data_IF_887648507389
#
_entry.id   IF_887648507389
#
_cell.length_a   1.000
_cell.length_b   1.000
_cell.length_c   1.000
_cell.angle_alpha   90.00
_cell.angle_beta   90.00
_cell.angle_gamma   90.00
#
_symmetry.space_group_name_H-M   'P 1'
#
loop_
_entity.id
_entity.type
_entity.pdbx_description
1 polymer ?
#
# COMPACT_ATOMS: atom_id res chain seq x y z
N UNK A 1 25.68 27.20 46.31
CA UNK A 1 24.64 27.84 45.71
C UNK A 1 24.01 26.82 44.35
N UNK A 2 22.69 26.45 44.82
CA UNK A 2 21.98 25.68 44.36
C UNK A 2 21.00 25.92 43.31
N UNK A 3 21.40 26.14 42.01
CA UNK A 3 20.55 26.78 41.02
C UNK A 3 19.36 26.08 41.31
N UNK A 4 18.36 26.83 41.08
CA UNK A 4 17.15 26.75 41.15
C UNK A 4 16.66 25.93 39.70
N UNK A 5 16.35 24.38 39.47
CA UNK A 5 15.58 24.35 38.63
C UNK A 5 14.39 24.50 38.54
N UNK A 6 13.68 24.76 37.51
CA UNK A 6 11.92 25.24 37.32
C UNK A 6 11.92 23.62 36.72
N UNK A 7 10.93 22.75 37.87
CA UNK A 7 10.14 22.03 37.34
C UNK A 7 9.57 22.27 35.87
N UNK A 8 10.09 21.40 35.00
CA UNK A 8 9.33 21.15 33.37
C UNK A 8 8.14 20.07 34.20
N UNK A 9 7.33 20.63 34.63
CA UNK A 9 5.75 20.05 34.57
C UNK A 9 5.35 20.01 33.18
N UNK A 10 5.25 18.86 32.90
CA UNK A 10 4.47 17.93 31.54
C UNK A 10 4.33 18.66 30.33
N UNK A 11 5.58 18.50 29.46
CA UNK A 11 5.73 18.81 28.21
C UNK A 11 5.25 17.44 27.51
N UNK A 12 4.56 18.02 26.03
CA UNK A 12 4.58 17.00 24.73
C UNK A 12 5.25 17.44 23.88
N UNK A 13 6.07 16.15 23.61
CA UNK A 13 7.27 16.43 22.74
C UNK A 13 6.71 15.44 21.30
N UNK A 14 7.22 15.96 19.64
CA UNK A 14 6.36 15.22 18.61
C UNK A 14 8.00 14.98 18.19
N UNK A 15 7.76 13.66 18.22
CA UNK A 15 8.68 12.68 17.27
C UNK A 15 8.45 12.50 15.86
N UNK A 16 9.31 12.78 14.59
CA UNK A 16 8.94 12.14 13.50
C UNK A 16 10.16 10.60 13.53
N UNK A 17 8.94 9.47 13.38
CA UNK A 17 10.12 8.85 13.34
C UNK A 17 10.18 8.00 11.77
N UNK A 18 10.90 8.38 11.38
CA UNK A 18 11.25 7.38 9.86
C UNK A 18 12.23 5.93 10.20
N UNK A 19 10.89 4.65 9.47
CA UNK A 19 11.12 3.62 9.52
C UNK A 19 11.51 3.15 8.51
N UNK A 20 13.17 2.59 8.02
CA UNK A 20 13.14 1.97 6.70
C UNK A 20 12.84 3.02 5.92
N UNK A 21 12.99 2.24 4.67
CA UNK A 21 13.42 2.95 3.05
C UNK A 21 11.72 3.30 2.66
N UNK A 22 10.80 3.58 3.34
CA UNK A 22 9.07 3.66 2.94
C UNK A 22 8.07 3.96 3.55
N UNK A 23 8.54 5.16 4.94
CA UNK A 23 7.63 4.82 5.55
C UNK A 23 7.78 6.26 6.68
N UNK A 24 6.78 7.49 6.91
CA UNK A 24 7.09 8.36 8.19
C UNK A 24 6.01 8.09 9.24
N UNK A 25 6.39 8.09 10.35
CA UNK A 25 5.27 8.11 11.22
C UNK A 25 5.28 9.01 12.24
N UNK A 26 4.07 10.01 12.45
CA UNK A 26 4.49 10.62 13.69
C UNK A 26 3.97 10.53 14.55
N UNK A 27 4.53 10.12 15.86
CA UNK A 27 4.33 9.82 17.20
C UNK A 27 4.39 11.37 18.20
N UNK A 28 3.64 10.97 19.16
CA UNK A 28 3.73 12.40 20.30
C UNK A 28 3.82 11.43 21.31
N UNK A 29 5.07 11.97 21.76
CA UNK A 29 5.44 11.07 23.42
C UNK A 29 5.44 12.42 24.62
N UNK A 30 5.01 11.69 26.18
CA UNK A 30 5.23 13.21 26.97
C UNK A 30 6.44 12.66 27.76
N UNK A 31 7.52 13.93 28.15
CA UNK A 31 8.30 13.76 28.94
C UNK A 31 7.88 13.66 30.61
N UNK A 32 8.45 12.91 31.13
CA UNK A 32 8.83 13.18 32.79
C UNK A 32 9.73 13.16 32.96
N UNK A 33 10.57 14.56 33.85
CA UNK A 33 11.57 14.82 34.14
C UNK A 33 12.75 14.08 33.36
N UNK A 34 12.63 15.07 31.84
CA UNK A 34 13.66 14.87 31.05
C UNK A 34 13.81 13.44 30.48
N UNK A 35 12.74 12.39 30.88
CA UNK A 35 12.61 10.91 30.23
C UNK A 35 11.40 10.79 29.56
N UNK A 36 11.52 10.49 28.44
CA UNK A 36 10.35 9.69 27.37
C UNK A 36 9.49 8.51 28.38
N UNK A 37 8.66 8.64 28.59
CA UNK A 37 7.70 8.08 29.46
C UNK A 37 7.55 6.37 28.47
N UNK A 38 8.11 5.70 28.89
CA UNK A 38 8.06 4.28 27.98
C UNK A 38 6.73 3.85 28.16
N UNK A 39 5.86 3.65 28.27
CA UNK A 39 4.24 3.31 28.27
C UNK A 39 4.01 3.97 26.85
N UNK A 40 4.64 4.91 26.39
CA UNK A 40 4.22 5.92 25.00
C UNK A 40 4.84 5.89 23.90
N UNK A 41 6.35 5.12 24.41
CA UNK A 41 7.03 5.13 22.95
C UNK A 41 7.37 3.42 22.45
N UNK A 42 6.73 2.98 21.19
CA UNK A 42 7.20 1.48 20.93
C UNK A 42 8.39 0.95 21.20
N UNK A 43 9.26 -0.15 20.78
CA UNK A 43 10.83 -0.52 20.52
C UNK A 43 10.51 -0.29 19.03
N UNK A 44 11.39 0.34 18.93
CA UNK A 44 12.60 0.69 17.68
C UNK A 44 13.70 1.63 17.18
N UNK A 45 14.34 1.61 16.19
CA UNK A 45 15.04 2.43 15.66
C UNK A 45 14.39 3.64 15.30
N UNK A 46 15.41 4.79 15.95
CA UNK A 46 14.69 6.16 15.99
C UNK A 46 15.18 7.14 15.43
N UNK A 47 14.70 7.83 14.27
CA UNK A 47 15.72 9.27 13.76
C UNK A 47 14.82 10.48 14.58
N UNK A 48 15.59 11.11 15.26
CA UNK A 48 15.16 12.66 15.68
C UNK A 48 16.09 13.54 14.85
N UNK A 49 15.34 14.48 15.05
CA UNK A 49 15.59 16.04 14.42
C UNK A 49 15.86 16.97 15.67
N UNK A 50 16.72 17.50 15.98
CA UNK A 50 17.12 18.28 17.63
C UNK A 50 17.60 19.85 16.08
N UNK A 51 16.85 20.86 16.65
CA UNK A 51 17.94 22.28 16.51
C UNK A 51 18.33 22.41 17.46
N UNK A 52 19.45 22.84 17.61
CA UNK A 52 20.12 23.17 18.81
C UNK A 52 19.87 25.10 18.15
N UNK A 53 19.85 25.90 18.95
CA UNK A 53 19.76 27.29 18.48
C UNK A 53 21.02 28.19 17.61
N UNK A 54 21.91 27.13 17.52
CA UNK A 54 22.79 27.36 16.23
C UNK A 54 22.30 27.65 14.64
N UNK A 55 20.90 27.09 14.53
CA UNK A 55 19.96 26.91 13.08
C UNK A 55 20.70 26.01 12.40
N UNK A 56 21.73 24.91 13.04
CA UNK A 56 22.19 23.07 12.17
C UNK A 56 21.00 22.20 12.93
N UNK A 57 20.75 21.87 11.66
CA UNK A 57 19.48 20.38 12.05
C UNK A 57 20.41 19.35 12.19
N UNK A 58 20.42 19.14 13.42
CA UNK A 58 21.70 17.57 13.66
C UNK A 58 20.49 16.53 13.42
N UNK A 59 20.44 15.67 12.38
CA UNK A 59 19.91 14.04 12.51
C UNK A 59 20.76 13.15 12.76
N UNK A 60 20.46 12.73 14.24
CA UNK A 60 21.25 11.15 14.98
C UNK A 60 20.24 10.47 14.51
N UNK A 61 20.51 8.92 13.92
CA UNK A 61 19.97 7.51 14.45
C UNK A 61 20.52 7.24 16.29
N UNK A 62 18.77 7.60 17.17
CA UNK A 62 19.51 6.60 18.33
C UNK A 62 18.41 5.09 17.96
N UNK A 63 19.16 4.54 18.35
CA UNK A 63 18.56 3.26 18.74
C UNK A 63 17.81 2.88 20.01
N UNK A 64 16.80 2.79 20.19
CA UNK A 64 15.78 2.97 21.72
C UNK A 64 16.14 1.24 21.86
N UNK A 65 16.76 0.85 22.77
CA UNK A 65 16.52 -0.09 23.50
C UNK A 65 15.93 -0.43 25.00
N UNK A 66 15.20 -1.49 25.08
CA UNK A 66 14.61 -1.81 25.93
C UNK A 66 15.53 -2.05 27.52
N UNK A 67 15.45 -1.29 28.73
CA UNK A 67 16.11 -1.01 29.48
C UNK A 67 17.33 -0.48 29.53
N UNK A 68 17.68 0.70 28.68
CA UNK A 68 18.74 1.21 28.22
C UNK A 68 18.43 2.73 28.51
N UNK A 69 19.05 3.85 29.27
CA UNK A 69 19.30 5.21 29.69
C UNK A 69 19.83 5.70 28.39
N UNK A 70 19.43 6.38 27.27
CA UNK A 70 20.00 7.08 26.24
C UNK A 70 19.90 8.86 26.47
N UNK A 71 21.10 9.45 26.61
CA UNK A 71 20.91 10.67 26.64
C UNK A 71 20.29 11.55 25.53
N UNK A 72 19.33 11.86 25.19
CA UNK A 72 18.74 12.61 23.78
C UNK A 72 19.46 14.25 23.94
N UNK A 73 20.63 14.32 22.97
CA UNK A 73 21.06 15.72 22.91
C UNK A 73 22.31 16.16 23.91
N UNK A 74 22.47 15.67 25.48
CA UNK A 74 23.50 15.77 26.25
C UNK A 74 23.46 16.79 26.47
N UNK A 75 22.44 18.11 26.88
CA UNK A 75 22.19 19.01 27.62
C UNK A 75 20.99 19.74 27.78
N UNK A 76 20.45 20.09 28.64
CA UNK A 76 19.67 20.80 28.68
C UNK A 76 18.40 21.38 27.69
N UNK A 77 17.18 21.49 27.52
CA UNK A 77 16.40 22.22 26.74
C UNK A 77 15.81 23.88 28.02
N UNK A 78 15.67 25.04 27.23
CA UNK A 78 15.06 25.92 27.82
C UNK A 78 14.15 25.98 27.08
N UNK A 79 12.74 26.04 27.76
CA UNK A 79 11.80 25.74 26.72
C UNK A 79 10.78 27.22 25.98
N UNK A 80 12.28 28.46 25.30
CA UNK A 80 11.51 29.14 24.85
C UNK A 80 11.62 29.24 23.52
N UNK A 81 11.73 28.10 22.98
CA UNK A 81 12.44 27.96 21.31
C UNK A 81 12.43 26.57 20.65
N UNK A 82 10.59 25.71 20.88
CA UNK A 82 10.24 24.87 20.21
C UNK A 82 9.40 25.61 19.09
N UNK A 83 9.88 26.29 17.73
CA UNK A 83 8.93 26.25 17.22
C UNK A 83 8.84 25.05 15.99
N UNK A 84 7.38 24.72 15.91
CA UNK A 84 7.15 23.26 15.49
C UNK A 84 5.92 24.43 13.99
N UNK A 85 6.70 25.34 12.73
CA UNK A 85 5.69 25.38 11.75
C UNK A 85 5.08 24.08 10.70
N UNK A 86 3.88 24.58 11.21
CA UNK A 86 2.79 23.66 10.10
C UNK A 86 1.93 22.40 10.76
N UNK A 87 2.00 22.18 12.02
CA UNK A 87 1.47 21.54 12.87
C UNK A 87 -0.26 22.33 13.13
N UNK A 88 -0.59 22.46 12.39
CA UNK A 88 -2.44 22.60 12.70
C UNK A 88 -3.00 21.74 13.87
N UNK A 89 -3.80 21.88 14.77
CA UNK A 89 -4.35 21.50 16.06
C UNK A 89 -4.12 19.98 16.24
N UNK A 90 -3.27 19.56 16.60
CA UNK A 90 -3.52 17.83 16.87
C UNK A 90 -4.22 17.35 18.06
N UNK A 91 -5.53 17.16 17.76
CA UNK A 91 -6.06 15.93 18.79
C UNK A 91 -5.40 15.09 19.14
N UNK A 92 -5.38 14.68 20.78
CA UNK A 92 -4.32 13.99 21.34
C UNK A 92 -5.67 12.36 20.72
N UNK A 93 -4.63 12.08 20.79
CA UNK A 93 -5.19 10.30 20.15
C UNK A 93 -5.25 9.53 21.64
N UNK A 94 -6.35 9.72 21.96
CA UNK A 94 -6.23 8.60 23.21
C UNK A 94 -7.10 7.30 22.92
N UNK A 95 -6.38 6.28 23.15
CA UNK A 95 -6.05 5.01 22.94
C UNK A 95 -5.16 4.57 21.29
N UNK A 96 -4.36 4.34 21.83
CA UNK A 96 -3.29 3.97 20.51
C UNK A 96 -3.52 2.61 20.65
N UNK A 97 -4.52 1.69 19.95
CA UNK A 97 -4.11 0.51 19.99
C UNK A 97 -3.39 0.41 18.77
N UNK A 98 -1.95 -0.28 19.22
CA UNK A 98 -1.10 -1.12 18.19
C UNK A 98 -1.60 -2.04 17.44
N UNK A 99 -2.45 -1.73 16.27
CA UNK A 99 -2.48 -2.20 15.16
C UNK A 99 -1.55 -3.38 14.93
N UNK A 100 -1.58 -4.49 15.39
CA UNK A 100 -0.20 -5.43 14.11
C UNK A 100 -0.30 -5.22 12.46
N UNK A 101 0.86 -5.13 12.17
CA UNK A 101 1.05 -4.56 10.50
C UNK A 101 0.10 -5.94 10.06
N UNK A 102 -0.87 -5.36 9.35
CA UNK A 102 -1.25 -6.25 8.45
C UNK A 102 -0.29 -6.89 7.43
N UNK A 103 0.15 -8.10 7.97
CA UNK A 103 0.81 -8.75 6.81
C UNK A 103 0.42 -9.33 5.50
N UNK A 104 0.97 -8.31 4.90
CA UNK A 104 0.52 -8.10 3.34
C UNK A 104 1.53 -9.31 2.26
N UNK A 105 1.72 -9.92 2.15
CA UNK A 105 2.05 -11.10 1.24
C UNK A 105 1.84 -10.86 -0.59
N UNK A 106 2.86 -10.32 -1.09
CA UNK A 106 3.41 -10.18 -2.69
C UNK A 106 3.51 -11.75 -3.08
N UNK A 107 2.92 -11.34 -4.39
CA UNK A 107 2.82 -12.79 -5.35
C UNK A 107 3.36 -11.73 -6.79
N UNK A 108 4.34 -12.32 -7.85
CA UNK A 108 4.84 -12.01 -8.53
C UNK A 108 4.17 -13.36 -9.96
N UNK A 109 2.76 -13.49 -10.77
CA UNK A 109 2.05 -13.89 -10.95
C UNK A 109 2.61 -13.92 -12.54
N UNK A 110 3.48 -13.34 -12.81
CA UNK A 110 4.03 -13.83 -14.52
C UNK A 110 4.11 -12.39 -14.83
N UNK A 111 3.81 -12.81 -16.88
CA UNK A 111 3.96 -11.75 -17.23
C UNK A 111 2.83 -11.67 -18.18
N UNK A 112 2.11 -10.90 -19.09
CA UNK A 112 1.22 -11.00 -20.24
C UNK A 112 1.42 -9.72 -21.26
N UNK A 113 1.63 -10.28 -22.32
CA UNK A 113 2.12 -8.97 -23.28
C UNK A 113 0.20 -7.96 -24.05
N UNK A 114 0.48 -6.65 -23.92
CA UNK A 114 -0.84 -6.20 -23.98
C UNK A 114 -0.11 -5.38 -25.93
N UNK A 115 -1.19 -5.80 -26.73
CA UNK A 115 -0.65 -5.15 -28.32
C UNK A 115 -1.69 -4.08 -28.18
N UNK A 116 -2.70 -4.02 -27.63
CA UNK A 116 -3.77 -2.83 -27.89
C UNK A 116 -3.77 -1.63 -26.81
N UNK A 117 -3.52 -0.61 -27.47
CA UNK A 117 -3.70 0.58 -26.90
C UNK A 117 -4.99 0.82 -25.73
N UNK A 118 -5.82 -0.15 -25.57
CA UNK A 118 -6.68 -0.44 -24.68
C UNK A 118 -6.51 -1.70 -23.80
N UNK A 119 -7.30 -2.01 -22.76
CA UNK A 119 -7.11 -3.45 -21.93
C UNK A 119 -8.55 -3.54 -21.53
N UNK A 120 -8.99 -4.50 -21.69
CA UNK A 120 -9.97 -5.16 -20.49
C UNK A 120 -9.82 -5.22 -19.34
N UNK A 121 -10.73 -4.56 -18.57
CA UNK A 121 -10.58 -4.96 -16.72
C UNK A 121 -11.87 -5.46 -16.69
N UNK A 122 -12.21 -6.15 -16.12
CA UNK A 122 -13.07 -7.77 -16.00
C UNK A 122 -12.95 -8.79 -15.44
N UNK A 123 -14.58 -9.37 -15.16
CA UNK A 123 -13.97 -10.71 -14.46
C UNK A 123 -13.93 -12.03 -15.94
N UNK A 124 -13.15 -12.57 -15.58
CA UNK A 124 -13.29 -13.41 -16.68
C UNK A 124 -14.41 -14.34 -17.01
N UNK A 125 -15.45 -14.34 -16.44
CA UNK A 125 -16.87 -14.96 -16.66
C UNK A 125 -18.04 -14.37 -17.63
N UNK A 126 -17.43 -12.73 -17.59
CA UNK A 126 -17.91 -11.89 -18.85
C UNK A 126 -17.65 -11.34 -20.28
N UNK A 127 -19.12 -11.66 -21.19
CA UNK A 127 -18.97 -11.46 -22.43
C UNK A 127 -19.01 -9.46 -22.73
N UNK A 128 -18.51 -9.21 -23.72
CA UNK A 128 -18.02 -7.39 -24.10
C UNK A 128 -19.13 -6.72 -23.93
N UNK A 129 -20.27 -7.29 -23.89
CA UNK A 129 -21.74 -6.16 -23.83
C UNK A 129 -22.23 -6.50 -22.31
N UNK A 130 -21.37 -6.39 -21.66
CA UNK A 130 -22.23 -5.87 -20.39
C UNK A 130 -21.51 -4.32 -19.57
N UNK A 131 -22.41 -4.16 -18.56
CA UNK A 131 -22.09 -2.87 -18.15
C UNK A 131 -21.32 -2.89 -17.30
N UNK A 132 -21.00 -4.03 -16.86
CA UNK A 132 -20.20 -4.32 -15.81
C UNK A 132 -18.74 -4.40 -16.19
N UNK A 133 -18.09 -4.23 -17.15
CA UNK A 133 -16.97 -4.34 -17.83
C UNK A 133 -16.26 -2.86 -18.18
N UNK A 134 -14.69 -2.50 -18.39
CA UNK A 134 -14.15 -1.76 -18.51
C UNK A 134 -12.85 -1.67 -19.10
N UNK A 135 -13.35 -1.18 -20.66
CA UNK A 135 -12.01 -1.09 -21.53
C UNK A 135 -11.24 0.43 -21.30
N UNK A 136 -9.91 0.14 -20.40
CA UNK A 136 -8.94 0.74 -19.81
C UNK A 136 -8.04 1.45 -21.29
N UNK A 137 -7.42 2.74 -21.03
CA UNK A 137 -6.55 3.54 -21.54
C UNK A 137 -5.29 2.55 -20.97
N UNK A 138 -4.12 1.96 -21.73
CA UNK A 138 -2.87 1.41 -21.81
C UNK A 138 -2.13 1.46 -22.86
N UNK A 139 -0.84 1.75 -22.62
CA UNK A 139 0.86 1.64 -23.59
C UNK A 139 0.98 0.54 -24.24
N UNK A 140 0.65 -0.22 -25.03
CA UNK A 140 1.17 -1.78 -25.61
C UNK A 140 2.46 -2.28 -25.21
N UNK A 141 2.52 -3.28 -25.13
CA UNK A 141 4.15 -3.81 -24.55
C UNK A 141 3.82 -5.17 -23.52
N UNK A 142 4.76 -5.36 -22.51
CA UNK A 142 4.93 -6.56 -21.57
C UNK A 142 4.92 -5.54 -20.38
N UNK A 143 4.05 -6.84 -19.88
CA UNK A 143 3.58 -5.94 -18.09
C UNK A 143 3.79 -7.29 -16.93
N UNK A 144 4.52 -6.86 -16.16
CA UNK A 144 4.08 -7.39 -14.73
C UNK A 144 3.50 -7.67 -14.20
N UNK A 145 2.78 -9.24 -13.74
CA UNK A 145 1.48 -9.23 -12.86
C UNK A 145 1.50 -9.43 -11.63
N UNK A 146 0.94 -8.95 -10.83
CA UNK A 146 1.33 -8.99 -9.31
C UNK A 146 -0.06 -9.29 -8.34
N UNK A 147 -0.30 -9.98 -7.19
CA UNK A 147 -1.39 -10.12 -6.37
C UNK A 147 -0.81 -9.53 -5.06
N UNK A 148 -1.52 -8.92 -4.40
CA UNK A 148 -1.67 -8.82 -2.64
C UNK A 148 -2.63 -9.88 -1.94
N UNK A 149 -1.54 -10.79 -1.02
CA UNK A 149 -2.90 -11.06 -0.28
C UNK A 149 -2.56 -10.30 1.26
N UNK A 150 -3.90 -10.85 1.98
CA UNK A 150 -3.97 -10.66 3.43
C UNK A 150 -4.62 -11.75 4.05
N UNK A 151 -4.34 -12.16 5.20
CA UNK A 151 -4.93 -13.16 6.35
C UNK A 151 -5.57 -12.63 7.31
N UNK A 152 -6.88 -12.55 6.96
CA UNK A 152 -8.21 -12.49 7.62
C UNK A 152 -8.53 -13.08 8.88
N UNK A 153 -8.87 -12.70 10.03
CA UNK A 153 -9.14 -13.69 11.27
C UNK A 153 -10.02 -14.81 10.74
N UNK A 154 -11.35 -14.42 10.42
CA UNK A 154 -12.68 -14.82 9.98
C UNK A 154 -12.89 -15.47 8.69
N UNK A 155 -12.01 -14.85 7.67
CA UNK A 155 -12.13 -15.07 6.15
C UNK A 155 -10.80 -15.99 5.58
N UNK A 156 -9.94 -16.18 6.39
CA UNK A 156 -8.48 -16.36 5.92
C UNK A 156 -8.25 -15.54 4.79
N UNK A 157 -7.22 -16.14 3.96
CA UNK A 157 -6.26 -15.32 3.14
C UNK A 157 -7.15 -15.40 1.80
N UNK A 158 -7.15 -13.69 1.36
CA UNK A 158 -8.12 -12.60 0.69
C UNK A 158 -6.89 -12.22 -0.40
N UNK A 159 -7.35 -11.90 -1.64
CA UNK A 159 -6.29 -11.49 -2.46
C UNK A 159 -7.29 -9.56 -2.39
N UNK A 160 -6.56 -8.81 -1.54
CA UNK A 160 -6.77 -7.17 -1.58
C UNK A 160 -6.50 -6.67 -3.09
N UNK A 161 -5.85 -6.90 -3.52
CA UNK A 161 -5.90 -6.16 -4.78
C UNK A 161 -4.84 -7.34 -6.14
N UNK A 162 -4.97 -6.83 -7.42
CA UNK A 162 -3.90 -7.46 -8.41
C UNK A 162 -3.74 -5.93 -9.00
N UNK A 163 -2.53 -6.34 -9.69
CA UNK A 163 -1.88 -5.30 -10.78
C UNK A 163 -0.98 -5.37 -11.83
N UNK A 164 -1.14 -4.45 -12.69
CA UNK A 164 -0.03 -4.80 -13.80
C UNK A 164 0.71 -3.57 -14.28
N UNK A 165 2.16 -3.43 -13.87
CA UNK A 165 2.50 -2.72 -14.32
C UNK A 165 3.99 -3.22 -15.27
N UNK A 166 4.10 -2.22 -16.43
CA UNK A 166 5.17 -1.53 -17.93
C UNK A 166 6.26 -2.57 -17.09
N UNK A 167 6.65 -3.72 -17.87
CA UNK A 167 7.80 -4.03 -17.63
C UNK A 167 9.43 -3.60 -17.82
N UNK A 168 9.28 -2.22 -18.94
CA UNK A 168 10.31 -1.39 -18.87
C UNK A 168 10.82 -0.69 -17.92
N UNK A 169 11.80 -1.29 -17.32
CA UNK A 169 12.65 -0.57 -16.45
C UNK A 169 12.63 1.12 -16.35
N UNK A 170 12.42 1.73 -16.97
CA UNK A 170 11.94 3.05 -16.83
C UNK A 170 10.65 2.89 -16.69
N UNK A 171 9.28 2.49 -16.93
CA UNK A 171 8.17 2.68 -16.35
C UNK A 171 8.02 1.53 -15.12
N UNK A 172 8.53 0.76 -14.89
CA UNK A 172 8.46 0.30 -13.82
C UNK A 172 8.12 0.48 -12.68
N UNK A 173 9.20 1.18 -12.21
CA UNK A 173 9.69 1.89 -10.97
C UNK A 173 8.25 2.86 -10.73
N UNK A 174 8.39 3.72 -11.81
CA UNK A 174 6.88 5.17 -11.69
C UNK A 174 5.51 4.04 -11.35
N UNK A 175 5.42 3.29 -12.67
CA UNK A 175 4.23 2.34 -12.45
C UNK A 175 3.82 2.41 -10.75
N UNK A 176 4.75 1.76 -9.97
CA UNK A 176 4.66 1.22 -8.53
C UNK A 176 4.61 2.21 -7.74
N UNK A 177 5.12 3.38 -8.03
CA UNK A 177 5.14 4.70 -7.37
C UNK A 177 4.02 5.24 -7.46
N UNK A 178 3.32 5.02 -8.64
CA UNK A 178 2.07 6.01 -8.89
C UNK A 178 0.93 5.04 -8.37
N UNK A 179 1.24 4.10 -8.45
CA UNK A 179 -0.36 3.20 -7.90
C UNK A 179 -0.29 3.43 -6.11
N UNK A 180 1.22 3.35 -5.68
CA UNK A 180 0.64 3.35 -4.30
C UNK A 180 1.02 4.84 -3.65
N UNK A 181 1.13 5.90 -4.54
CA UNK A 181 1.24 7.25 -3.77
C UNK A 181 0.22 8.53 -4.43
N UNK A 182 0.09 7.90 -5.85
CA UNK A 182 -0.22 9.21 -6.71
C UNK A 182 -0.94 8.63 -8.01
N UNK A 183 -1.96 7.64 -7.40
CA UNK A 183 -2.86 7.04 -8.72
C UNK A 183 -4.12 7.93 -8.91
N UNK A 184 -4.60 7.72 -10.60
CA UNK A 184 -5.76 8.40 -10.43
C UNK A 184 -6.65 7.09 -10.78
N UNK A 185 -8.37 7.38 -10.41
CA UNK A 185 -9.51 6.31 -9.90
C UNK A 185 -9.84 6.94 -11.83
N UNK A 186 -10.35 5.66 -12.05
CA UNK A 186 -10.46 5.49 -13.82
C UNK A 186 -12.14 5.27 -13.57
N UNK A 187 -12.36 4.32 -12.88
CA UNK A 187 -14.28 3.80 -12.67
C UNK A 187 -14.13 3.00 -12.05
N UNK A 188 -14.67 2.00 -11.74
CA UNK A 188 -15.35 0.81 -11.23
C UNK A 188 -15.70 -0.27 -12.17
N UNK A 189 -15.58 -1.82 -11.99
CA UNK A 189 -15.87 -2.79 -12.50
C UNK A 189 -16.72 -3.07 -11.22
N UNK A 190 -18.01 -4.36 -12.24
CA UNK A 190 -18.71 -4.89 -11.80
C UNK A 190 -18.02 -6.68 -11.60
N UNK A 191 -17.88 -7.34 -10.33
CA UNK A 191 -17.30 -8.39 -10.51
C UNK A 191 -18.61 -9.81 -9.93
N UNK A 192 -18.33 -10.63 -10.22
CA UNK A 192 -19.09 -12.28 -9.64
C UNK A 192 -17.90 -13.23 -9.22
N UNK A 193 -18.43 -13.68 -8.66
CA UNK A 193 -17.97 -15.06 -7.29
C UNK A 193 -16.41 -14.29 -7.36
N UNK A 194 -16.26 -13.17 -7.32
CA UNK A 194 -15.00 -12.40 -6.64
C UNK A 194 -13.50 -12.54 -7.73
N UNK A 195 -13.33 -13.10 -8.86
CA UNK A 195 -12.62 -13.23 -10.42
C UNK A 195 -13.11 -11.58 -11.06
N UNK A 196 -11.65 -10.95 -10.66
CA UNK A 196 -10.98 -10.03 -11.83
C UNK A 196 -10.31 -10.15 -11.86
N UNK A 197 -9.56 -9.21 -13.49
CA UNK A 197 -8.34 -9.06 -13.56
C UNK A 197 -8.45 -7.94 -14.78
N UNK A 198 -7.36 -8.14 -16.00
CA UNK A 198 -6.68 -7.41 -16.98
C UNK A 198 -6.66 -8.43 -17.90
N UNK A 199 -7.30 -8.25 -19.36
CA UNK A 199 -7.31 -9.41 -20.35
C UNK A 199 -7.32 -8.33 -21.88
N UNK A 200 -5.83 -8.63 -22.64
CA UNK A 200 -5.67 -8.07 -23.91
C UNK A 200 -6.91 -8.50 -24.97
N UNK A 201 -7.67 -7.80 -25.21
CA UNK A 201 -9.10 -8.42 -26.07
C UNK A 201 -9.65 -9.43 -25.53
N UNK A 202 -10.16 -9.13 -24.47
CA UNK A 202 -10.95 -10.64 -23.88
C UNK A 202 -11.88 -11.05 -25.02
N UNK A 203 -11.69 -12.23 -25.62
CA UNK A 203 -12.96 -12.95 -26.49
C UNK A 203 -14.44 -13.16 -25.44
N UNK A 204 -15.38 -13.52 -25.95
CA UNK A 204 -16.80 -13.41 -25.50
C UNK A 204 -16.68 -15.59 -26.08
N UNK A 205 -16.83 -16.00 -24.60
CA UNK A 205 -16.44 -17.64 -24.43
C UNK A 205 -17.53 -18.18 -24.92
N UNK A 206 -17.18 -18.94 -25.65
CA UNK A 206 -18.48 -20.41 -25.85
C UNK A 206 -18.50 -21.08 -24.68
N UNK A 207 -19.51 -22.19 -24.63
CA UNK A 207 -19.71 -23.18 -23.66
C UNK A 207 -18.51 -24.18 -23.20
N UNK A 208 -17.79 -24.41 -24.43
CA UNK A 208 -16.56 -25.08 -24.49
C UNK A 208 -15.56 -24.28 -24.07
N UNK A 209 -14.71 -23.22 -24.68
CA UNK A 209 -14.01 -21.84 -23.96
C UNK A 209 -14.38 -22.05 -22.30
N UNK A 210 -15.52 -21.07 -22.02
CA UNK A 210 -15.76 -21.39 -20.79
C UNK A 210 -15.71 -22.79 -20.09
N UNK A 211 -15.66 -23.54 -19.97
CA UNK A 211 -15.42 -24.92 -19.17
C UNK A 211 -13.60 -25.26 -19.36
N UNK A 212 -13.47 -24.94 -20.28
CA UNK A 212 -11.47 -24.91 -20.36
C UNK A 212 -11.17 -23.51 -19.55
N UNK A 213 -11.92 -22.55 -19.22
CA UNK A 213 -11.36 -21.28 -18.49
C UNK A 213 -11.52 -21.72 -16.77
N UNK A 214 -12.90 -21.89 -16.71
CA UNK A 214 -13.24 -23.05 -15.30
C UNK A 214 -12.46 -24.31 -15.08
N UNK A 215 -12.06 -24.74 -15.64
CA UNK A 215 -10.72 -26.28 -15.45
C UNK A 215 -9.53 -26.09 -15.35
N UNK A 216 -9.35 -24.69 -15.85
CA UNK A 216 -7.99 -24.41 -15.34
C UNK A 216 -8.10 -23.36 -14.18
N UNK A 217 -8.71 -22.67 -14.08
CA UNK A 217 -9.05 -22.37 -12.54
C UNK A 217 -9.01 -23.25 -11.74
N UNK A 218 -9.70 -24.17 -11.59
CA UNK A 218 -10.12 -25.34 -10.74
C UNK A 218 -8.65 -26.02 -10.41
N UNK A 219 -7.79 -26.15 -11.61
CA UNK A 219 -6.61 -26.76 -11.16
C UNK A 219 -5.60 -26.54 -10.58
N UNK A 220 -5.81 -24.57 -11.04
CA UNK A 220 -4.35 -23.93 -10.19
C UNK A 220 -5.23 -23.53 -8.62
N UNK A 221 -6.42 -23.98 -8.31
CA UNK A 221 -7.12 -23.62 -6.62
C UNK A 221 -6.59 -24.96 -6.09
N UNK A 222 -6.23 -25.92 -6.93
CA UNK A 222 -6.32 -27.43 -5.88
C UNK A 222 -4.75 -27.29 -6.08
N UNK A 223 -4.03 -26.40 -6.43
CA UNK A 223 -2.53 -26.61 -6.53
C UNK A 223 -2.35 -25.03 -5.30
N UNK A 224 -3.27 -24.99 -5.01
CA UNK A 224 -2.96 -23.71 -3.91
C UNK A 224 -2.81 -22.45 -4.39
N UNK A 225 -3.10 -21.92 -5.12
CA UNK A 225 -2.77 -20.88 -6.12
C UNK A 225 -4.44 -19.98 -6.36
N UNK A 226 -4.50 -18.59 -5.91
CA UNK A 226 -5.80 -17.78 -6.40
C UNK A 226 -5.67 -17.28 -7.25
N UNK A 227 -4.30 -17.22 -8.58
CA UNK A 227 -3.45 -16.07 -9.15
C UNK A 227 -3.72 -16.44 -10.50
N UNK A 228 -3.84 -16.27 -11.65
CA UNK A 228 -4.19 -16.96 -13.08
C UNK A 228 -3.99 -16.00 -13.83
N UNK A 229 -2.67 -16.48 -14.47
CA UNK A 229 -1.99 -16.25 -16.42
C UNK A 229 -2.18 -17.10 -17.10
N UNK A 230 -3.31 -16.59 -18.15
CA UNK A 230 -3.91 -17.40 -19.79
C UNK A 230 -3.41 -17.16 -20.81
N UNK A 231 -2.64 -17.53 -21.33
CA UNK A 231 -2.29 -16.72 -22.89
C UNK A 231 -3.50 -17.24 -23.64
N UNK A 232 -4.40 -17.06 -24.48
CA UNK A 232 -5.56 -16.81 -25.13
C UNK A 232 -5.12 -16.57 -26.44
N UNK A 233 -5.82 -17.07 -27.82
CA UNK A 233 -4.93 -16.96 -29.19
C UNK A 233 -5.48 -15.30 -29.76
N UNK A 234 -6.53 -14.91 -28.85
CA UNK A 234 -6.93 -13.39 -29.00
C UNK A 234 -5.89 -12.31 -28.04
N UNK A 235 -5.43 -13.11 -27.20
CA UNK A 235 -4.19 -11.85 -26.17
C UNK A 235 -4.60 -12.66 -24.73
N UNK A 236 -3.51 -11.96 -24.30
CA UNK A 236 -2.92 -12.86 -22.55
C UNK A 236 -4.06 -11.98 -21.80
N UNK A 237 -4.52 -13.26 -20.75
CA UNK A 237 -5.16 -12.70 -19.58
C UNK A 237 -4.56 -12.98 -18.44
N UNK A 238 -4.69 -12.01 -17.29
CA UNK A 238 -4.11 -12.23 -15.66
C UNK A 238 -5.13 -11.55 -15.36
N UNK A 239 -5.85 -12.69 -13.93
CA UNK A 239 -6.88 -12.19 -13.19
C UNK A 239 -6.65 -13.15 -11.73
N UNK A 240 -7.12 -12.78 -10.68
CA UNK A 240 -7.02 -13.51 -9.13
C UNK A 240 -8.57 -13.75 -8.93
N UNK A 241 -8.72 -14.39 -8.09
CA UNK A 241 -10.03 -14.93 -7.05
C UNK A 241 -9.69 -14.38 -5.63
N UNK A 242 -10.63 -13.19 -5.53
CA UNK A 242 -10.63 -12.22 -4.15
C UNK A 242 -11.03 -12.91 -3.15
N UNK A 243 -12.01 -13.58 -3.38
CA UNK A 243 -12.12 -14.19 -1.79
C UNK A 243 -13.54 -13.69 -0.95
N UNK A 244 -13.62 -11.80 -1.44
CA UNK A 244 -14.43 -11.09 -1.04
C UNK A 244 -16.26 -11.10 -1.51
N UNK A 245 -16.07 -12.17 -3.32
CA UNK A 245 -17.42 -12.16 -4.03
C UNK A 245 -17.61 -11.07 -4.60
N UNK A 246 -19.18 -11.00 -4.81
CA UNK A 246 -19.72 -10.40 -6.26
C UNK A 246 -19.84 -8.68 -5.45
N UNK A 247 -19.21 -7.69 -6.26
CA UNK A 247 -19.15 -6.34 -6.09
C UNK A 247 -19.08 -5.49 -6.87
N UNK A 248 -18.60 -3.89 -6.78
CA UNK A 248 -18.15 -2.94 -6.98
C UNK A 248 -16.50 -2.83 -6.90
N UNK A 249 -15.59 -2.70 -7.67
CA UNK A 249 -14.00 -2.74 -7.37
C UNK A 249 -13.70 -1.35 -7.93
N UNK A 250 -12.74 -0.71 -7.29
CA UNK A 250 -12.29 0.47 -8.31
C UNK A 250 -11.02 -0.05 -9.07
N UNK A 251 -11.16 0.99 -10.10
CA UNK A 251 -9.70 0.65 -10.79
C UNK A 251 -9.26 1.75 -10.82
N UNK A 252 -7.89 1.90 -10.35
CA UNK A 252 -6.43 2.58 -10.36
C UNK A 252 -5.76 2.47 -11.20
N UNK A 253 -5.23 4.00 -12.00
CA UNK A 253 -4.21 3.99 -13.54
C UNK A 253 -3.32 4.47 -12.56
N UNK A 254 -1.58 3.85 -12.55
CA UNK A 254 -0.80 4.90 -12.80
C UNK A 254 -0.48 5.54 -13.80
N UNK A 255 -0.19 6.68 -14.11
CA UNK A 255 -0.08 7.63 -15.36
C UNK A 255 1.19 7.93 -15.29
N UNK A 256 1.78 8.43 -16.40
CA UNK A 256 3.34 9.15 -16.51
C UNK A 256 3.28 10.21 -17.91
N UNK A 257 3.24 11.23 -18.09
CA UNK A 257 2.96 12.03 -18.79
C UNK A 257 1.79 11.86 -19.78
N UNK A 258 0.20 11.67 -18.83
CA UNK A 258 -0.82 11.22 -19.61
C UNK A 258 -0.82 9.81 -20.11
N UNK A 259 0.44 9.08 -20.33
CA UNK A 259 0.35 7.39 -20.65
C UNK A 259 0.22 7.00 -19.54
N UNK A 260 -0.86 5.81 -19.58
CA UNK A 260 -0.88 4.71 -18.38
C UNK A 260 -0.05 3.65 -18.72
N UNK A 261 0.57 3.77 -17.65
CA UNK A 261 1.58 2.31 -17.25
C UNK A 261 1.90 1.80 -16.22
N UNK A 262 0.29 1.38 -15.78
CA UNK A 262 0.23 0.70 -14.70
C UNK A 262 -1.06 0.69 -14.36
N UNK A 263 -2.50 -0.61 -14.14
CA UNK A 263 -3.31 -0.65 -13.27
C UNK A 263 -3.75 -1.32 -12.10
N UNK A 264 -4.63 -0.80 -11.20
CA UNK A 264 -4.80 -1.99 -10.62
C UNK A 264 -6.17 -2.00 -9.90
N UNK A 265 -6.93 -3.20 -9.47
CA UNK A 265 -8.26 -3.32 -8.53
C UNK A 265 -8.20 -3.85 -7.12
N UNK A 266 -8.64 -3.44 -6.51
CA UNK A 266 -8.56 -2.70 -4.98
C UNK A 266 -9.78 -3.68 -4.99
N UNK A 267 -9.51 -4.86 -4.20
CA UNK A 267 -10.62 -5.59 -3.46
C UNK A 267 -11.26 -5.56 -2.28
N UNK A 268 -9.80 -4.96 -1.12
CA UNK A 268 -10.47 -4.77 -0.20
C UNK A 268 -10.28 -3.09 0.29
N UNK A 269 -11.41 -2.78 0.14
CA UNK A 269 -12.08 -1.27 0.39
C UNK A 269 -12.64 -1.37 2.14
N UNK A 270 -10.91 -0.74 2.18
CA UNK A 270 -11.37 -0.10 3.82
C UNK A 270 -12.38 0.84 4.08
N UNK A 271 -13.39 1.34 4.32
CA UNK A 271 -14.25 2.47 4.70
C UNK A 271 -13.12 3.38 5.30
N UNK A 272 -12.68 4.22 4.17
CA UNK A 272 -12.11 5.73 4.47
C UNK A 272 -12.91 6.86 6.03
#
# INVERSE_FOLDING_TARGET
MRKNYNEVKDSLLYFRAEYGRFGQLLMCGRFVNERVDKKTVPNGIYTYECSRGDNKRHKRPVAVKKGASEDFCGTLFLESKLEFEGIGECIPVKNVSITKEKKIKKVFAGTIEIKADRIDVTDPGYDKDVWCRMKAPIIPGNYECYAEFEDFPDWGNRCVRNYIINSNPFFKRRALYRLRNNYTYIGNIGVDAGLAGFFDNKPDFDDAASMDVCSFMDAVEKGGSKVFVKHFETGDGFWTHSGFGDGFYPVKAAKHNGQVIGLEIEFNLEDD
#
